data_IF_871294165808
#
_entry.id   IF_871294165808
#
_cell.length_a   1.000
_cell.length_b   1.000
_cell.length_c   1.000
_cell.angle_alpha   90.00
_cell.angle_beta   90.00
_cell.angle_gamma   90.00
#
_symmetry.space_group_name_H-M   'P 1'
#
loop_
_entity.id
_entity.type
_entity.pdbx_description
1 polymer ?
#
# COMPACT_ATOMS: atom_id res chain seq x y z
N UNK A 1 7.09 -23.66 -40.30
CA UNK A 1 8.12 -22.66 -39.14
C UNK A 1 7.35 -21.80 -38.42
N UNK A 2 6.42 -22.40 -37.16
CA UNK A 2 5.82 -21.06 -36.75
C UNK A 2 6.73 -20.42 -35.76
N UNK A 3 6.67 -19.64 -35.55
CA UNK A 3 7.55 -18.47 -35.04
C UNK A 3 6.50 -17.90 -33.37
N UNK A 4 7.22 -18.59 -32.56
CA UNK A 4 6.26 -18.15 -31.04
C UNK A 4 7.35 -17.33 -30.93
N UNK A 5 6.26 -15.91 -30.41
CA UNK A 5 7.17 -14.60 -29.90
C UNK A 5 6.81 -14.99 -28.62
N UNK A 6 7.16 -15.36 -27.55
CA UNK A 6 7.34 -14.99 -26.12
C UNK A 6 7.42 -13.56 -25.69
N UNK A 7 6.47 -12.74 -25.41
CA UNK A 7 6.74 -11.62 -24.87
C UNK A 7 7.27 -11.66 -23.43
N UNK A 8 8.14 -11.69 -23.18
CA UNK A 8 8.73 -11.99 -21.79
C UNK A 8 8.08 -10.33 -21.03
N UNK A 9 6.95 -10.83 -20.19
CA UNK A 9 6.53 -9.65 -19.22
C UNK A 9 7.93 -9.36 -18.68
N UNK A 10 8.28 -8.16 -18.56
CA UNK A 10 9.18 -7.65 -17.62
C UNK A 10 9.60 -7.94 -16.58
N UNK A 11 10.62 -8.81 -16.68
CA UNK A 11 10.59 -9.39 -15.06
C UNK A 11 10.57 -8.63 -13.80
N UNK A 12 9.68 -8.66 -13.28
CA UNK A 12 9.17 -8.49 -11.79
C UNK A 12 10.06 -8.73 -10.81
N UNK A 13 10.85 -7.85 -10.16
CA UNK A 13 11.17 -8.67 -8.88
C UNK A 13 10.80 -8.91 -7.69
N UNK A 14 11.46 -9.77 -7.91
CA UNK A 14 10.14 -11.28 -6.45
C UNK A 14 9.97 -10.01 -4.86
N UNK A 15 8.94 -10.00 -4.27
CA UNK A 15 8.46 -9.67 -3.10
C UNK A 15 9.13 -10.13 -2.03
N UNK A 16 10.69 -10.58 -1.83
CA UNK A 16 10.71 -11.16 -0.97
C UNK A 16 10.82 -10.86 0.47
N UNK A 17 10.39 -9.22 0.72
CA UNK A 17 10.24 -8.44 2.06
C UNK A 17 8.76 -8.64 2.12
N UNK A 18 7.88 -9.18 1.47
CA UNK A 18 6.81 -8.70 1.53
C UNK A 18 5.96 -9.57 3.13
N UNK A 19 5.21 -8.55 3.81
CA UNK A 19 4.75 -9.05 5.28
C UNK A 19 3.91 -10.63 4.68
N UNK A 20 3.79 -11.75 5.58
CA UNK A 20 2.65 -12.44 5.45
C UNK A 20 1.61 -12.50 6.19
N UNK A 21 0.59 -13.13 6.30
CA UNK A 21 -0.69 -13.09 7.05
C UNK A 21 -0.16 -13.84 8.61
N UNK A 22 -0.66 -13.07 9.51
CA UNK A 22 -0.29 -13.23 11.05
C UNK A 22 1.16 -12.03 11.53
N UNK A 23 1.66 -11.44 10.00
CA UNK A 23 3.19 -10.39 10.81
C UNK A 23 2.56 -9.42 10.99
N UNK A 24 3.24 -8.61 12.06
CA UNK A 24 2.90 -7.15 12.10
C UNK A 24 3.43 -6.36 10.97
N UNK A 25 2.58 -5.69 10.24
CA UNK A 25 2.76 -4.49 9.28
C UNK A 25 3.84 -3.76 9.75
N UNK A 26 4.68 -3.60 8.65
CA UNK A 26 5.74 -2.87 9.16
C UNK A 26 5.31 -1.31 9.25
N UNK A 27 5.88 -0.61 10.18
CA UNK A 27 5.17 1.03 10.20
C UNK A 27 5.85 1.83 8.97
N UNK A 28 5.25 3.00 8.85
CA UNK A 28 5.50 3.97 7.34
C UNK A 28 5.32 5.46 7.48
N UNK A 29 6.00 6.14 6.95
CA UNK A 29 5.22 7.05 6.92
C UNK A 29 5.71 7.75 5.32
N UNK A 30 4.34 8.21 4.85
CA UNK A 30 4.41 8.11 3.15
C UNK A 30 3.38 9.41 2.93
N UNK A 31 4.09 10.29 2.02
CA UNK A 31 3.50 11.50 1.53
C UNK A 31 1.63 11.32 0.89
N UNK A 32 1.04 11.89 1.33
CA UNK A 32 -0.20 12.33 0.40
C UNK A 32 -0.37 13.04 -0.49
N UNK A 33 -1.44 12.86 -1.35
CA UNK A 33 -1.09 14.09 -2.86
C UNK A 33 -1.63 15.40 -2.47
N UNK A 34 -1.59 16.26 -1.17
CA UNK A 34 -0.85 17.71 -1.37
C UNK A 34 0.63 17.45 -0.34
N UNK A 35 1.13 16.43 -0.27
CA UNK A 35 2.75 16.23 -0.04
C UNK A 35 2.33 16.55 1.97
N UNK A 36 1.18 15.66 2.69
CA UNK A 36 1.10 15.84 3.86
C UNK A 36 2.13 14.21 4.29
N UNK A 37 2.42 14.41 5.21
CA UNK A 37 2.82 13.35 5.76
C UNK A 37 2.25 12.63 6.54
N UNK A 38 1.98 11.18 6.23
CA UNK A 38 0.93 10.23 6.76
C UNK A 38 1.33 9.02 7.14
N UNK A 39 1.24 8.69 8.41
CA UNK A 39 1.94 7.48 9.27
C UNK A 39 0.59 6.55 9.11
N UNK A 40 0.83 4.82 8.55
CA UNK A 40 0.19 4.22 9.51
C UNK A 40 -0.86 3.99 9.88
N UNK A 41 0.21 4.32 11.36
CA UNK A 41 -1.01 4.34 12.98
C UNK A 41 -1.68 5.53 12.69
N UNK A 42 -1.82 6.86 11.78
CA UNK A 42 -2.59 7.98 11.91
C UNK A 42 -4.05 7.50 11.10
N UNK A 43 -4.09 6.40 10.22
CA UNK A 43 -4.82 5.96 9.72
C UNK A 43 -5.72 4.99 10.67
N UNK A 44 -5.59 4.78 12.06
CA UNK A 44 -6.81 4.24 12.90
C UNK A 44 -7.26 5.63 14.11
N UNK A 45 -6.38 6.63 14.18
CA UNK A 45 -6.79 7.62 14.93
C UNK A 45 -8.18 8.55 14.39
N UNK A 46 -9.34 8.42 15.38
CA UNK A 46 -10.48 9.61 15.04
C UNK A 46 -10.02 10.41 14.25
N UNK A 47 -11.55 10.31 13.39
CA UNK A 47 -10.99 12.06 12.47
C UNK A 47 -11.84 13.23 13.58
N UNK A 48 -10.59 14.23 13.54
CA UNK A 48 -10.77 15.27 14.46
C UNK A 48 -11.99 16.44 14.36
N UNK A 49 -12.56 16.16 13.14
CA UNK A 49 -13.57 16.90 12.72
C UNK A 49 -14.84 16.25 13.65
N UNK A 50 -15.35 15.10 13.64
CA UNK A 50 -16.43 14.25 14.08
C UNK A 50 -16.36 13.87 15.89
N UNK A 51 -16.63 14.49 16.43
CA UNK A 51 -16.49 14.03 18.10
C UNK A 51 -17.24 12.38 18.31
N UNK A 52 -18.38 12.08 17.32
CA UNK A 52 -18.52 10.61 17.31
C UNK A 52 -18.19 9.88 16.23
N UNK A 53 -16.89 9.92 15.65
CA UNK A 53 -15.99 9.03 14.61
C UNK A 53 -15.75 7.85 15.67
N UNK A 54 -16.09 6.72 15.01
CA UNK A 54 -15.53 5.81 15.56
C UNK A 54 -14.37 5.43 15.01
N UNK A 55 -13.62 5.26 15.38
CA UNK A 55 -11.74 4.94 14.61
C UNK A 55 -11.78 3.81 14.11
N UNK A 56 -11.21 3.81 12.94
CA UNK A 56 -10.76 2.43 12.12
C UNK A 56 -10.04 1.56 12.56
N UNK A 57 -11.16 0.46 12.16
CA UNK A 57 -9.91 -1.12 12.38
C UNK A 57 -9.03 -1.34 11.95
N UNK A 58 -9.57 -1.25 10.68
CA UNK A 58 -8.71 -2.13 9.51
C UNK A 58 -8.36 -1.07 8.24
N UNK A 59 -7.20 -1.10 7.92
CA UNK A 59 -6.50 -0.77 6.22
C UNK A 59 -6.41 -1.37 4.94
N UNK A 60 -6.58 -1.18 4.41
CA UNK A 60 -6.09 -1.96 3.01
C UNK A 60 -5.43 -1.24 2.35
N UNK A 61 -3.94 -1.89 2.26
CA UNK A 61 -2.48 -1.21 1.41
C UNK A 61 -2.49 -1.78 -0.02
N UNK A 62 -2.45 -0.90 -0.97
CA UNK A 62 -2.33 -1.21 -2.63
C UNK A 62 -1.72 -0.50 -2.98
N UNK A 63 -0.27 -1.30 -3.10
CA UNK A 63 0.80 -1.12 -3.91
C UNK A 63 0.71 -0.92 -5.33
N UNK A 64 0.97 -0.29 -6.19
CA UNK A 64 0.80 -0.11 -7.31
C UNK A 64 2.11 1.02 -7.69
N UNK A 65 2.12 0.22 -9.29
CA UNK A 65 3.47 0.73 -9.91
C UNK A 65 2.70 1.62 -11.22
N UNK A 66 3.41 2.77 -11.13
CA UNK A 66 2.95 3.90 -12.53
C UNK A 66 1.72 4.62 -11.58
N UNK A 67 2.06 5.99 -11.26
CA UNK A 67 0.50 6.87 -12.01
C UNK A 67 0.77 7.70 -12.99
N UNK A 68 -0.14 7.54 -13.83
CA UNK A 68 -0.15 8.38 -15.54
C UNK A 68 -0.94 9.55 -14.83
#
# INVERSE_FOLDING_TARGET
MAFFISFHARAMPTSAGAPTVGQLAPDFTLFDTSGQPVSLARLFEPDTDDSKAVPPKAALLIFYRGYW
#
